data_IF_054963383245
#
_entry.id   IF_054963383245
#
_cell.length_a   1.000
_cell.length_b   1.000
_cell.length_c   1.000
_cell.angle_alpha   90.00
_cell.angle_beta   90.00
_cell.angle_gamma   90.00
#
_symmetry.space_group_name_H-M   'P 1'
#
loop_
_entity.id
_entity.type
_entity.pdbx_description
1 polymer ?
#
# COMPACT_ATOMS: atom_id res chain seq x y z
N UNK A 1 25.67 12.28 43.02
CA UNK A 1 26.96 12.47 43.00
C UNK A 1 27.42 11.67 41.81
N UNK A 2 28.50 12.61 41.43
CA UNK A 2 29.41 12.35 40.81
C UNK A 2 29.27 11.79 38.94
N UNK A 3 28.89 12.69 37.63
CA UNK A 3 30.45 12.95 37.24
C UNK A 3 30.89 12.75 36.05
N UNK A 4 30.40 12.63 35.16
CA UNK A 4 31.35 13.51 33.71
C UNK A 4 32.09 13.16 32.88
N UNK A 5 32.48 12.62 31.77
CA UNK A 5 33.48 12.55 30.91
C UNK A 5 33.36 13.07 29.08
N UNK A 6 33.08 14.01 28.79
CA UNK A 6 33.15 14.42 28.08
C UNK A 6 34.36 13.87 26.84
N UNK A 7 34.50 13.18 25.88
CA UNK A 7 35.59 13.43 24.50
C UNK A 7 35.26 14.16 23.65
N UNK A 8 35.67 15.03 23.14
CA UNK A 8 35.95 15.54 21.61
C UNK A 8 37.19 14.98 20.74
N UNK A 9 36.80 14.64 19.34
CA UNK A 9 38.13 14.61 18.90
C UNK A 9 37.75 15.29 17.37
N UNK A 10 38.15 16.63 17.56
CA UNK A 10 38.14 16.86 15.61
C UNK A 10 39.44 16.55 14.85
N UNK A 11 39.50 16.13 13.58
CA UNK A 11 40.63 16.81 12.43
C UNK A 11 39.97 15.92 11.20
N UNK A 12 40.43 15.89 10.36
CA UNK A 12 40.83 17.06 9.22
C UNK A 12 40.71 17.41 7.94
N UNK A 13 40.44 18.53 7.48
CA UNK A 13 40.00 18.37 5.67
C UNK A 13 42.01 17.99 5.26
N UNK A 14 41.43 17.09 3.68
CA UNK A 14 42.31 17.34 2.58
C UNK A 14 41.51 18.01 1.42
N UNK A 15 41.42 18.76 1.10
CA UNK A 15 41.86 19.10 -0.48
C UNK A 15 42.97 18.89 -1.03
N UNK A 16 42.68 17.96 -2.35
CA UNK A 16 43.61 18.11 -3.14
C UNK A 16 42.81 18.56 -5.11
N UNK A 17 42.89 19.57 -5.11
CA UNK A 17 42.91 20.51 -6.41
C UNK A 17 44.20 20.20 -7.13
N UNK A 18 44.04 19.34 -8.30
CA UNK A 18 45.40 19.63 -9.31
C UNK A 18 44.95 19.66 -10.82
N UNK A 19 45.20 21.32 -11.43
CA UNK A 19 44.88 21.25 -12.68
C UNK A 19 45.85 20.89 -13.92
N UNK A 20 44.95 21.53 -15.16
CA UNK A 20 45.38 21.71 -15.80
C UNK A 20 46.32 20.72 -17.21
N UNK A 21 46.28 21.06 -18.36
CA UNK A 21 47.02 20.56 -19.27
C UNK A 21 47.09 20.34 -20.98
N UNK A 22 46.40 21.08 -21.13
CA UNK A 22 45.82 20.47 -23.06
C UNK A 22 46.43 19.92 -23.79
N UNK A 23 46.14 19.59 -25.26
CA UNK A 23 46.59 20.28 -26.28
C UNK A 23 45.29 19.24 -27.14
N UNK A 24 44.63 19.74 -28.73
CA UNK A 24 44.36 19.27 -29.56
C UNK A 24 44.62 18.20 -30.19
N UNK A 25 44.08 16.97 -31.06
CA UNK A 25 44.50 16.72 -32.40
C UNK A 25 43.34 15.59 -32.50
N UNK A 26 42.98 16.42 -33.74
CA UNK A 26 42.50 15.56 -34.73
C UNK A 26 42.33 13.75 -34.81
N UNK A 27 41.27 12.98 -34.91
CA UNK A 27 40.67 12.46 -36.36
C UNK A 27 39.92 11.33 -35.86
N UNK A 28 38.90 11.54 -37.27
CA UNK A 28 38.25 10.50 -37.74
C UNK A 28 37.22 9.39 -36.99
N UNK A 29 35.74 9.84 -36.99
CA UNK A 29 34.69 9.03 -37.28
C UNK A 29 34.92 7.22 -36.80
N UNK A 30 34.76 6.65 -35.87
CA UNK A 30 33.48 5.79 -36.19
C UNK A 30 32.36 5.11 -34.87
N UNK A 31 30.97 5.25 -35.76
CA UNK A 31 30.02 5.23 -35.14
C UNK A 31 29.71 3.83 -34.05
N UNK A 32 30.04 3.87 -33.04
CA UNK A 32 29.04 3.04 -32.26
C UNK A 32 28.18 3.02 -31.43
N UNK A 33 27.16 2.33 -31.64
CA UNK A 33 26.01 2.92 -31.00
C UNK A 33 26.22 2.32 -29.48
N UNK A 34 26.58 3.17 -28.56
CA UNK A 34 26.24 2.76 -27.46
C UNK A 34 25.15 2.97 -26.69
N UNK A 35 24.47 1.78 -26.79
CA UNK A 35 23.11 1.30 -26.01
C UNK A 35 23.25 2.30 -24.71
N UNK A 36 22.66 3.14 -24.15
CA UNK A 36 22.07 3.69 -22.95
C UNK A 36 21.57 2.94 -22.59
N UNK A 37 22.74 2.12 -21.56
CA UNK A 37 22.38 1.23 -20.22
C UNK A 37 21.47 2.50 -19.27
N UNK A 38 19.64 2.77 -19.50
CA UNK A 38 19.62 3.78 -18.28
C UNK A 38 20.07 2.83 -17.12
N UNK A 39 20.05 4.06 -15.89
CA UNK A 39 20.20 3.57 -14.67
C UNK A 39 19.59 2.83 -13.87
N UNK A 40 18.80 1.83 -13.73
CA UNK A 40 18.01 1.22 -13.23
C UNK A 40 18.73 0.56 -11.75
N UNK A 41 19.03 1.41 -10.80
CA UNK A 41 19.49 0.39 -9.49
C UNK A 41 19.24 1.32 -8.38
N UNK A 42 18.67 2.56 -7.94
CA UNK A 42 18.68 3.28 -6.90
C UNK A 42 17.45 3.42 -6.74
N UNK A 43 16.38 3.27 -7.46
CA UNK A 43 14.88 3.45 -6.69
C UNK A 43 14.34 2.32 -6.38
N UNK A 44 14.90 1.18 -6.33
CA UNK A 44 14.61 -0.44 -6.14
C UNK A 44 14.67 -0.58 -4.67
N UNK A 45 15.81 0.20 -3.84
CA UNK A 45 16.08 0.16 -2.38
C UNK A 45 15.30 0.38 -1.65
N UNK A 46 14.79 1.55 -1.92
CA UNK A 46 13.97 2.34 -0.94
C UNK A 46 12.54 2.02 -1.79
N UNK A 47 12.01 0.96 -1.89
CA UNK A 47 10.15 0.72 -2.45
C UNK A 47 10.00 -0.35 -1.47
N UNK A 48 8.35 0.04 -1.27
CA UNK A 48 7.82 -0.63 -0.15
C UNK A 48 8.09 -1.96 -0.49
N UNK A 49 7.74 -2.47 -1.84
CA UNK A 49 7.93 -3.76 -2.03
C UNK A 49 9.70 -4.16 -1.52
N UNK A 50 10.58 -3.61 -1.73
CA UNK A 50 11.57 -4.10 -1.62
C UNK A 50 11.67 -3.96 0.53
N UNK A 51 10.96 -3.14 1.10
CA UNK A 51 10.89 -3.49 2.27
C UNK A 51 9.84 -4.67 2.72
N UNK A 52 8.81 -4.80 2.12
CA UNK A 52 8.07 -5.91 2.13
C UNK A 52 8.91 -7.07 2.01
N UNK A 53 9.74 -7.23 0.76
CA UNK A 53 10.38 -8.39 0.54
C UNK A 53 11.85 -8.59 1.64
N UNK A 54 12.16 -7.86 2.40
CA UNK A 54 13.15 -7.71 3.49
C UNK A 54 12.60 -7.85 4.75
N UNK A 55 11.56 -7.96 4.98
CA UNK A 55 10.51 -8.57 5.98
C UNK A 55 9.95 -9.64 5.83
N UNK A 56 10.04 -10.63 4.54
CA UNK A 56 9.76 -11.55 4.06
C UNK A 56 8.12 -11.74 4.48
N UNK A 57 7.51 -11.19 4.80
CA UNK A 57 5.94 -10.93 5.23
C UNK A 57 5.10 -9.53 4.72
N UNK A 58 3.81 -9.68 4.21
CA UNK A 58 3.59 -7.98 3.79
C UNK A 58 2.33 -8.81 5.13
N UNK A 59 2.12 -7.11 5.93
CA UNK A 59 1.17 -6.85 6.67
C UNK A 59 -0.81 -6.09 5.97
N UNK A 60 -1.56 -7.31 5.82
CA UNK A 60 -2.75 -6.96 5.06
C UNK A 60 -3.71 -6.23 5.97
N UNK A 61 -3.88 -5.18 5.94
CA UNK A 61 -5.32 -4.81 7.00
C UNK A 61 -6.37 -5.01 6.46
N UNK A 62 -7.56 -5.46 6.88
CA UNK A 62 -9.24 -5.67 7.01
C UNK A 62 -10.16 -6.08 7.19
N UNK A 63 -11.63 -5.97 6.96
CA UNK A 63 -12.47 -5.84 8.35
C UNK A 63 -13.34 -7.15 7.74
N UNK A 64 -14.21 -8.25 8.74
CA UNK A 64 -14.74 -9.14 8.52
C UNK A 64 -15.64 -8.78 7.91
N UNK A 65 -15.72 -9.01 6.16
CA UNK A 65 -16.41 -9.02 4.97
C UNK A 65 -16.60 -10.01 4.21
N UNK A 66 -18.03 -10.87 4.69
CA UNK A 66 -17.90 -12.27 3.75
C UNK A 66 -18.64 -11.72 2.31
N UNK A 67 -18.00 -12.03 0.91
CA UNK A 67 -17.67 -13.31 0.95
C UNK A 67 -15.94 -13.03 0.77
N UNK A 68 -15.54 -11.74 0.71
CA UNK A 68 -14.09 -11.14 0.32
C UNK A 68 -13.30 -11.51 1.89
N UNK A 69 -13.02 -11.28 2.96
CA UNK A 69 -12.46 -11.94 4.12
C UNK A 69 -13.23 -12.07 4.99
N UNK A 70 -13.28 -13.21 5.81
CA UNK A 70 -13.93 -13.96 6.51
C UNK A 70 -13.27 -15.31 7.37
N UNK A 71 -13.82 -15.92 8.46
CA UNK A 71 -13.91 -16.97 8.90
C UNK A 71 -15.09 -17.44 8.54
N UNK A 72 -14.74 -18.76 8.23
CA UNK A 72 -16.01 -20.13 7.47
C UNK A 72 -16.52 -20.34 8.77
N UNK A 73 -17.19 -21.42 8.82
CA UNK A 73 -17.68 -22.66 9.66
C UNK A 73 -16.82 -23.72 10.52
N UNK A 74 -15.91 -24.04 9.66
CA UNK A 74 -14.91 -24.90 10.43
C UNK A 74 -13.72 -23.93 10.90
N UNK A 75 -13.99 -22.47 11.43
CA UNK A 75 -12.77 -21.80 11.84
C UNK A 75 -11.68 -21.41 11.00
N UNK A 76 -11.64 -21.77 9.65
CA UNK A 76 -10.52 -21.45 8.36
C UNK A 76 -10.52 -19.79 8.01
N UNK A 77 -9.49 -18.91 8.33
CA UNK A 77 -9.66 -17.65 7.94
C UNK A 77 -9.89 -18.08 5.91
N UNK A 78 -10.88 -17.32 5.07
CA UNK A 78 -10.45 -17.58 3.92
C UNK A 78 -11.62 -16.25 2.71
N UNK A 79 -12.09 -16.73 2.33
CA UNK A 79 -12.74 -15.24 1.13
C UNK A 79 -11.80 -15.20 0.02
N UNK A 80 -12.53 -14.40 -1.19
CA UNK A 80 -12.42 -14.24 -2.47
C UNK A 80 -10.77 -13.43 -2.30
N UNK A 81 -10.87 -12.24 -1.30
CA UNK A 81 -9.28 -11.07 -1.11
C UNK A 81 -8.06 -12.16 -0.19
N UNK A 82 -8.88 -12.82 0.66
CA UNK A 82 -7.78 -13.18 1.35
C UNK A 82 -6.84 -14.29 0.41
N UNK A 83 -7.53 -15.45 -0.58
CA UNK A 83 -7.04 -16.07 -1.23
C UNK A 83 -6.58 -15.58 -2.45
N UNK A 84 -6.91 -14.40 -2.79
CA UNK A 84 -6.04 -13.08 -3.83
C UNK A 84 -4.67 -12.87 -3.47
N UNK A 85 -5.27 -12.33 -2.11
CA UNK A 85 -3.64 -12.45 -1.74
C UNK A 85 -2.61 -12.59 -1.10
N UNK A 86 -3.21 -13.90 -0.62
CA UNK A 86 -1.96 -15.20 -0.51
C UNK A 86 -0.99 -15.86 -1.45
N UNK A 87 -2.20 -15.70 -2.91
CA UNK A 87 -1.53 -16.04 -4.20
C UNK A 87 -0.42 -14.82 -4.67
N UNK A 88 -0.99 -13.65 -4.41
CA UNK A 88 0.25 -12.76 -4.71
C UNK A 88 1.21 -12.70 -3.80
N UNK A 89 1.18 -12.74 -2.24
CA UNK A 89 2.36 -12.89 -1.39
C UNK A 89 3.34 -14.10 -1.94
N UNK A 90 2.73 -15.70 -2.55
CA UNK A 90 3.21 -16.41 -3.10
C UNK A 90 4.33 -16.01 -4.19
N UNK A 91 3.53 -14.96 -5.05
CA UNK A 91 4.13 -14.61 -6.68
C UNK A 91 5.26 -13.51 -6.07
N UNK A 92 5.28 -12.73 -4.98
CA UNK A 92 6.19 -11.70 -4.11
C UNK A 92 7.70 -12.33 -3.65
N UNK A 93 6.93 -13.71 -2.88
CA UNK A 93 7.77 -14.56 -2.25
C UNK A 93 8.18 -14.14 -0.43
N UNK A 94 6.73 -13.49 -0.20
CA UNK A 94 6.90 -13.18 1.00
C UNK A 94 5.52 -13.88 1.72
N UNK A 95 5.17 -14.15 3.20
CA UNK A 95 4.03 -14.84 3.66
C UNK A 95 3.24 -13.14 4.17
N UNK A 96 1.80 -13.58 3.57
CA UNK A 96 0.63 -13.06 4.04
C UNK A 96 0.23 -13.10 5.45
N UNK A 97 0.12 -11.93 6.21
CA UNK A 97 -0.10 -11.39 7.73
C UNK A 97 -1.24 -10.86 7.50
N UNK A 98 -2.39 -11.48 7.72
CA UNK A 98 -3.98 -10.61 7.90
C UNK A 98 -4.04 -10.12 9.09
N UNK A 99 -4.86 -8.98 9.29
CA UNK A 99 -4.76 -7.72 10.37
C UNK A 99 -5.91 -7.22 10.12
N UNK A 100 -6.97 -7.68 11.49
CA UNK A 100 -8.66 -7.15 11.52
C UNK A 100 -7.90 -5.16 11.55
N UNK A 101 -8.41 -4.30 11.04
CA UNK A 101 -8.15 -2.87 11.57
C UNK A 101 -9.77 -2.17 11.57
N UNK A 102 -9.63 -1.25 12.19
CA UNK A 102 -10.85 -0.28 12.30
C UNK A 102 -10.94 0.62 10.74
N UNK A 103 -11.80 0.38 9.82
CA UNK A 103 -11.99 0.66 8.80
C UNK A 103 -12.23 2.31 8.43
N UNK A 104 -12.59 2.92 10.10
CA UNK A 104 -12.62 4.33 9.53
C UNK A 104 -11.17 5.04 9.85
N UNK A 105 -10.15 4.27 10.76
CA UNK A 105 -8.94 4.87 10.47
C UNK A 105 -7.83 3.72 9.62
N UNK A 106 -8.58 3.21 8.20
CA UNK A 106 -7.63 2.50 7.64
C UNK A 106 -6.47 3.38 6.82
N UNK A 107 -6.34 4.66 6.56
CA UNK A 107 -5.24 5.63 6.09
C UNK A 107 -4.66 5.75 6.79
N UNK A 108 -5.05 5.82 8.23
CA UNK A 108 -4.11 6.02 9.24
C UNK A 108 -3.11 5.07 9.49
N UNK A 109 -3.45 3.89 9.73
CA UNK A 109 -2.70 2.58 9.94
C UNK A 109 -2.08 2.63 8.92
N UNK A 110 -2.16 2.79 7.68
CA UNK A 110 -1.36 2.65 6.12
C UNK A 110 -0.13 3.49 6.65
N UNK A 111 -0.35 4.94 6.44
CA UNK A 111 0.48 5.71 6.63
C UNK A 111 1.48 5.54 8.50
N UNK A 112 1.04 5.01 9.54
CA UNK A 112 1.59 4.68 10.06
C UNK A 112 2.67 3.29 10.27
N UNK A 113 2.16 3.03 8.94
CA UNK A 113 2.97 1.29 8.68
C UNK A 113 2.59 0.32 9.59
N UNK A 114 1.65 0.19 9.95
CA UNK A 114 1.42 -0.69 11.20
C UNK A 114 0.71 -1.95 10.58
N UNK A 115 0.03 -1.32 9.06
CA UNK A 115 0.21 -2.29 7.96
C UNK A 115 0.65 -1.77 6.64
N UNK A 116 1.03 -3.18 5.68
CA UNK A 116 1.52 -2.43 4.53
C UNK A 116 0.61 -2.39 3.29
N UNK A 117 -0.59 -3.10 3.42
CA UNK A 117 -1.60 -2.46 2.37
C UNK A 117 -2.98 -2.59 3.27
N UNK A 118 -4.29 -2.18 2.35
CA UNK A 118 -5.60 -2.67 2.24
C UNK A 118 -6.34 -3.37 1.16
N UNK A 119 -6.69 -4.53 1.62
CA UNK A 119 -6.90 -5.48 0.81
C UNK A 119 -8.57 -6.19 1.09
N UNK A 120 -9.52 -5.74 1.11
CA UNK A 120 -11.09 -6.02 1.39
C UNK A 120 -11.73 -5.01 0.65
N UNK A 121 -12.31 -5.74 -0.37
CA UNK A 121 -12.78 -5.24 -1.30
C UNK A 121 -13.05 -3.99 -1.53
N UNK A 122 -12.07 -3.01 -1.39
CA UNK A 122 -12.59 -1.54 -0.78
C UNK A 122 -12.69 -0.69 -2.50
N UNK A 123 -13.47 0.03 -2.10
CA UNK A 123 -14.64 0.94 -3.04
C UNK A 123 -13.04 2.02 -3.38
N UNK A 124 -12.72 2.08 -4.68
CA UNK A 124 -11.85 3.14 -5.28
C UNK A 124 -12.76 4.60 -5.14
N UNK A 125 -12.41 4.89 -4.30
CA UNK A 125 -12.90 6.97 -4.10
C UNK A 125 -11.96 7.65 -4.54
N UNK A 126 -12.44 8.88 -4.83
CA UNK A 126 -11.19 9.96 -5.16
C UNK A 126 -10.65 10.31 -4.20
N UNK A 127 -11.11 10.09 -3.02
CA UNK A 127 -10.31 10.65 -1.34
C UNK A 127 -9.62 9.39 -0.91
N UNK A 128 -9.80 7.97 -1.36
CA UNK A 128 -9.04 7.07 -1.41
C UNK A 128 -7.83 6.93 -2.28
N UNK A 129 -8.01 7.66 -3.81
CA UNK A 129 -7.25 7.69 -4.76
C UNK A 129 -5.87 9.01 -4.47
N UNK A 130 -6.58 10.08 -3.82
CA UNK A 130 -5.70 11.03 -3.17
C UNK A 130 -4.73 10.76 -2.06
N UNK A 131 -5.21 9.60 -1.43
CA UNK A 131 -4.74 9.49 0.32
C UNK A 131 -3.86 8.31 -0.13
N UNK A 132 -3.81 7.43 -0.88
CA UNK A 132 -3.12 6.06 -1.41
C UNK A 132 -2.66 5.68 -2.57
N UNK A 133 -1.75 4.88 -2.95
CA UNK A 133 -1.23 4.63 -3.88
C UNK A 133 -2.00 3.36 -4.29
N UNK A 134 -2.90 3.19 -5.69
CA UNK A 134 -4.23 2.11 -5.83
C UNK A 134 -3.51 1.22 -6.81
N UNK A 135 -3.93 -0.03 -6.54
CA UNK A 135 -3.80 -0.76 -7.96
C UNK A 135 -4.79 -0.80 -9.13
N UNK A 136 -5.34 -1.27 -10.20
CA UNK A 136 -6.48 -1.44 -10.90
C UNK A 136 -7.58 -1.86 -10.25
N UNK A 137 -8.86 -1.50 -10.57
CA UNK A 137 -10.00 -2.10 -9.83
C UNK A 137 -9.99 -3.79 -10.30
N UNK A 138 -10.05 -4.70 -9.46
CA UNK A 138 -10.18 -6.29 -9.80
C UNK A 138 -11.57 -6.44 -10.12
N UNK A 139 -12.43 -6.05 -9.43
CA UNK A 139 -13.52 -6.32 -9.76
C UNK A 139 -14.51 -5.16 -9.14
N UNK A 140 -15.82 -5.19 -9.91
CA UNK A 140 -16.88 -4.39 -9.90
C UNK A 140 -17.64 -4.24 -8.41
N UNK A 141 -17.62 -3.17 -8.25
CA UNK A 141 -18.55 -3.44 -6.64
C UNK A 141 -20.01 -2.34 -6.55
N UNK A 142 -20.53 -2.04 -5.97
CA UNK A 142 -22.01 -1.53 -6.10
C UNK A 142 -22.31 -1.26 -4.58
N UNK A 143 -22.53 -0.15 -4.04
CA UNK A 143 -23.57 -0.18 -2.53
C UNK A 143 -24.54 -0.45 -3.03
N UNK A 144 -25.17 -1.25 -2.25
CA UNK A 144 -26.32 -1.84 -1.97
C UNK A 144 -27.36 -1.54 -1.02
N UNK A 145 -28.82 -1.39 -0.83
CA UNK A 145 -29.56 -1.64 0.45
C UNK A 145 -29.81 -3.46 0.91
N UNK A 146 -29.18 -3.59 1.88
CA UNK A 146 -30.04 -4.57 1.94
C UNK A 146 -31.03 -4.86 3.24
N UNK A 147 -32.31 -5.05 3.40
CA UNK A 147 -33.38 -5.14 4.00
C UNK A 147 -34.03 -6.55 4.93
N UNK A 148 -35.01 -6.55 5.91
CA UNK A 148 -35.41 -7.72 6.41
C UNK A 148 -36.34 -7.95 5.25
N UNK A 149 -36.26 -9.80 5.11
CA UNK A 149 -37.15 -10.58 4.33
C UNK A 149 -38.62 -9.69 4.37
N UNK A 150 -39.58 -9.60 3.41
CA UNK A 150 -40.55 -8.99 3.57
C UNK A 150 -40.86 -7.63 3.90
N UNK A 151 -39.96 -6.72 3.77
CA UNK A 151 -39.58 -5.38 3.24
C UNK A 151 -40.08 -5.15 1.97
N UNK A 152 -40.95 -3.78 2.02
CA UNK A 152 -40.99 -3.37 0.81
C UNK A 152 -40.51 -2.66 0.29
N UNK A 153 -39.69 -2.50 -0.78
CA UNK A 153 -38.61 -1.75 -0.84
C UNK A 153 -38.13 -1.43 -2.74
N UNK A 154 -38.49 -0.76 -2.58
CA UNK A 154 -38.43 -0.46 -4.45
C UNK A 154 -37.25 0.81 -4.84
N UNK A 155 -37.76 2.14 -3.98
CA UNK A 155 -36.05 2.90 -4.73
C UNK A 155 -35.31 3.62 -3.02
N UNK A 156 -34.48 4.26 -3.04
CA UNK A 156 -34.20 4.83 -1.99
C UNK A 156 -34.80 5.81 -0.92
N UNK A 157 -35.98 6.02 -1.80
CA UNK A 157 -36.89 7.23 -1.64
C UNK A 157 -37.71 6.00 -0.26
N UNK A 158 -37.87 4.87 -0.19
CA UNK A 158 -38.42 4.34 0.75
C UNK A 158 -37.73 4.87 2.02
N UNK A 159 -37.07 4.58 2.17
CA UNK A 159 -35.67 5.05 3.06
C UNK A 159 -36.18 6.54 4.14
N UNK A 160 -36.71 7.14 3.49
CA UNK A 160 -37.01 8.76 4.44
C UNK A 160 -37.67 8.20 5.49
N UNK A 161 -36.98 8.70 7.02
CA UNK A 161 -37.85 8.61 7.79
C UNK A 161 -37.43 7.27 8.55
N UNK A 162 -36.53 6.32 8.07
CA UNK A 162 -35.97 5.36 8.24
C UNK A 162 -34.58 5.26 8.84
N UNK A 163 -34.40 4.49 9.99
CA UNK A 163 -32.73 3.97 10.64
C UNK A 163 -32.34 3.46 9.45
N UNK A 164 -31.07 3.78 8.79
CA UNK A 164 -29.66 3.25 7.94
C UNK A 164 -28.86 3.23 8.95
N UNK A 165 -28.33 1.95 8.55
CA UNK A 165 -26.44 1.89 9.27
C UNK A 165 -25.62 1.23 8.18
N UNK A 166 -24.36 1.84 8.20
CA UNK A 166 -23.32 1.69 7.37
C UNK A 166 -21.97 1.50 8.16
N UNK A 167 -20.91 0.74 7.80
CA UNK A 167 -19.51 0.45 8.50
C UNK A 167 -19.11 2.50 8.43
N UNK A 168 -18.69 2.63 9.81
CA UNK A 168 -17.95 4.26 9.59
C UNK A 168 -16.86 4.13 8.84
N UNK A 169 -16.70 5.03 7.85
CA UNK A 169 -15.66 5.37 7.13
C UNK A 169 -15.52 4.96 5.69
N UNK A 170 -16.93 4.10 5.66
CA UNK A 170 -17.46 2.87 4.14
C UNK A 170 -17.52 4.05 3.32
N UNK A 171 -17.63 3.61 1.96
CA UNK A 171 -18.19 4.24 0.65
C UNK A 171 -20.00 4.11 1.20
N UNK A 172 -20.11 3.00 1.89
CA UNK A 172 -21.52 2.69 1.86
C UNK A 172 -22.49 4.10 3.01
N UNK A 173 -21.62 4.68 4.13
CA UNK A 173 -21.69 5.73 4.59
C UNK A 173 -22.52 7.15 3.94
N UNK A 174 -20.91 6.90 3.32
CA UNK A 174 -20.87 8.03 2.72
C UNK A 174 -21.98 8.11 1.26
N UNK A 175 -22.99 6.48 1.21
CA UNK A 175 -23.89 6.82 -0.15
C UNK A 175 -25.36 7.15 0.79
N UNK A 176 -25.31 7.46 2.42
CA UNK A 176 -26.78 7.56 3.08
C UNK A 176 -26.74 8.58 2.80
#
# INVERSE_FOLDING_TARGET
MKRLVSAFLAGAMALSLAACGGSASTSTAAASAAASAAPASSAAADSDLAYIQSNGKMVIGYTVYEPMNYTDADGSFTGFDTELATAVCEKLGVEPEFVEINWDTKVVELDAKSIDCIWNGMTLTDDIMANAATTKAYAKNAQVVVVKEGTAYTSTADLAGKTVVAEAGSAGEAAI
#
